data_IF_566529356041
#
_entry.id   IF_566529356041
#
_cell.length_a   1.000
_cell.length_b   1.000
_cell.length_c   1.000
_cell.angle_alpha   90.00
_cell.angle_beta   90.00
_cell.angle_gamma   90.00
#
_symmetry.space_group_name_H-M   'P 1'
#
loop_
_entity.id
_entity.type
_entity.pdbx_description
1 polymer ?
#
# COMPACT_ATOMS: atom_id res chain seq x y z
N UNK A 1 -9.22 40.63 -29.66
CA UNK A 1 -7.63 39.98 -30.13
C UNK A 1 -7.40 39.40 -29.01
N UNK A 2 -6.94 40.41 -27.88
CA UNK A 2 -5.91 39.81 -26.69
C UNK A 2 -6.60 38.96 -25.72
N UNK A 3 -8.42 39.15 -25.71
CA UNK A 3 -8.83 37.83 -24.77
C UNK A 3 -8.92 36.71 -25.58
N UNK A 4 -9.16 36.40 -26.53
CA UNK A 4 -8.93 34.78 -26.97
C UNK A 4 -7.71 34.22 -27.29
N UNK A 5 -6.61 35.25 -27.14
CA UNK A 5 -5.58 35.02 -27.09
C UNK A 5 -4.85 34.79 -25.95
N UNK A 6 -5.39 35.37 -25.17
CA UNK A 6 -4.83 34.98 -23.45
C UNK A 6 -5.51 33.89 -23.03
N UNK A 7 -6.99 33.23 -23.30
CA UNK A 7 -7.53 32.40 -23.35
C UNK A 7 -6.72 30.77 -23.87
N UNK A 8 -6.90 31.20 -25.36
CA UNK A 8 -5.70 30.14 -25.83
C UNK A 8 -4.46 29.44 -25.65
N UNK A 9 -3.40 30.95 -25.07
CA UNK A 9 -2.24 30.31 -24.28
C UNK A 9 -2.69 30.23 -23.09
N UNK A 10 -3.20 30.13 -22.37
CA UNK A 10 -3.41 29.82 -21.16
C UNK A 10 -4.31 27.86 -21.23
N UNK A 11 -4.74 27.89 -22.18
CA UNK A 11 -5.02 26.37 -21.83
C UNK A 11 -4.14 25.77 -22.73
N UNK A 12 -3.43 26.01 -24.15
CA UNK A 12 -2.25 25.23 -24.19
C UNK A 12 -1.30 24.98 -23.55
N UNK A 13 -0.59 26.09 -22.27
CA UNK A 13 0.21 26.01 -21.54
C UNK A 13 -0.06 25.05 -20.54
N UNK A 14 -1.45 24.89 -20.09
CA UNK A 14 -1.95 24.05 -19.23
C UNK A 14 -2.10 22.36 -20.00
N UNK A 15 -2.51 22.14 -20.62
CA UNK A 15 -2.00 21.24 -21.43
C UNK A 15 -0.72 20.66 -21.64
N UNK A 16 0.08 21.22 -22.05
CA UNK A 16 1.22 21.22 -22.02
C UNK A 16 1.95 20.59 -20.89
N UNK A 17 1.95 21.19 -19.80
CA UNK A 17 2.85 21.24 -18.33
C UNK A 17 1.74 19.49 -17.85
N UNK A 18 0.44 19.15 -18.37
CA UNK A 18 -0.31 17.90 -18.18
C UNK A 18 0.62 17.06 -18.72
N UNK A 19 0.36 17.05 -20.28
CA UNK A 19 1.54 15.71 -21.19
C UNK A 19 2.71 15.68 -20.79
N UNK A 20 3.38 17.21 -20.31
CA UNK A 20 4.62 16.86 -19.63
C UNK A 20 4.62 15.99 -18.37
N UNK A 21 3.68 16.17 -17.35
CA UNK A 21 3.76 14.79 -16.05
C UNK A 21 2.65 14.15 -16.66
N UNK A 22 2.27 13.26 -17.73
CA UNK A 22 1.93 12.19 -17.61
C UNK A 22 3.20 11.19 -18.63
N UNK A 23 3.87 12.23 -19.51
CA UNK A 23 5.40 11.45 -20.00
C UNK A 23 6.20 10.77 -19.23
N UNK A 24 6.85 12.07 -17.90
CA UNK A 24 7.50 11.77 -16.60
C UNK A 24 6.88 10.65 -15.86
N UNK A 25 5.43 10.37 -15.72
CA UNK A 25 5.00 9.72 -14.60
C UNK A 25 5.33 8.70 -14.79
N UNK A 26 5.94 7.45 -14.02
CA UNK A 26 6.36 6.21 -13.78
C UNK A 26 4.99 5.50 -13.32
N UNK A 27 4.07 5.83 -12.60
CA UNK A 27 3.16 5.20 -12.17
C UNK A 27 2.04 4.76 -13.09
N UNK A 28 2.04 5.23 -13.91
CA UNK A 28 0.73 5.23 -15.22
C UNK A 28 1.56 3.46 -16.14
N UNK A 29 0.45 3.32 -16.16
CA UNK A 29 0.25 1.78 -17.29
C UNK A 29 0.63 2.54 -18.63
N UNK A 30 1.43 2.09 -19.79
CA UNK A 30 1.11 2.53 -21.04
C UNK A 30 -0.20 2.92 -22.12
N UNK A 31 -1.15 1.81 -21.59
CA UNK A 31 -2.15 2.13 -22.25
C UNK A 31 -3.06 3.32 -21.20
N UNK A 32 -2.95 3.59 -20.08
CA UNK A 32 -3.44 4.64 -19.62
C UNK A 32 -2.68 6.25 -19.87
N UNK A 33 -1.04 6.57 -19.64
CA UNK A 33 -0.67 7.11 -20.84
C UNK A 33 -1.50 7.35 -22.09
N UNK A 34 -1.20 6.38 -23.47
CA UNK A 34 -1.97 6.65 -24.44
C UNK A 34 -3.43 7.92 -24.71
N UNK A 35 -4.07 7.14 -23.20
CA UNK A 35 -5.71 7.77 -22.93
C UNK A 35 -5.68 9.27 -22.78
N UNK A 36 -4.50 9.32 -21.80
CA UNK A 36 -4.17 11.07 -21.45
C UNK A 36 -3.59 11.90 -21.91
N UNK A 37 -2.96 11.04 -23.13
CA UNK A 37 -1.99 11.88 -23.97
C UNK A 37 -3.57 12.26 -24.86
N UNK A 38 -3.83 11.36 -25.53
CA UNK A 38 -4.97 11.66 -26.31
C UNK A 38 -5.88 12.58 -26.17
N UNK A 39 -6.39 12.38 -25.03
CA UNK A 39 -7.33 13.75 -24.18
C UNK A 39 -6.91 14.93 -24.32
N UNK A 40 -5.68 15.21 -23.91
CA UNK A 40 -5.13 16.65 -23.74
C UNK A 40 -4.84 16.84 -25.05
N UNK A 41 -3.85 16.18 -25.77
CA UNK A 41 -3.88 16.50 -27.61
C UNK A 41 -5.09 16.94 -28.21
N UNK A 42 -6.16 16.15 -27.67
CA UNK A 42 -7.37 16.78 -28.45
C UNK A 42 -7.93 17.78 -27.80
N UNK A 43 -7.67 17.99 -26.66
CA UNK A 43 -8.29 19.77 -25.76
C UNK A 43 -7.34 20.55 -26.69
N UNK A 44 -6.25 20.38 -26.59
CA UNK A 44 -5.43 21.27 -27.38
C UNK A 44 -5.29 22.06 -28.94
N UNK A 45 -5.74 20.83 -29.48
CA UNK A 45 -6.25 20.71 -30.60
C UNK A 45 -7.61 21.54 -30.81
N UNK A 46 -8.26 21.28 -30.48
CA UNK A 46 -9.48 22.01 -30.21
C UNK A 46 -9.45 23.73 -29.90
N UNK A 47 -8.64 23.58 -28.95
CA UNK A 47 -8.50 25.03 -28.45
C UNK A 47 -7.60 26.02 -29.52
N UNK A 48 -6.82 24.96 -30.15
CA UNK A 48 -6.51 25.98 -31.37
C UNK A 48 -7.01 25.96 -32.61
N UNK A 49 -8.17 25.20 -33.00
CA UNK A 49 -8.75 25.17 -34.36
C UNK A 49 -10.12 26.41 -33.64
N UNK A 50 -10.43 26.58 -31.98
CA UNK A 50 -11.31 27.85 -31.79
C UNK A 50 -10.69 28.37 -32.11
N UNK A 51 -9.27 29.03 -31.56
CA UNK A 51 -8.55 30.75 -31.73
C UNK A 51 -8.61 30.81 -33.12
N UNK A 52 -8.20 29.91 -34.07
CA UNK A 52 -8.08 29.47 -35.56
C UNK A 52 -9.27 30.54 -36.12
N UNK A 53 -10.44 30.10 -35.91
CA UNK A 53 -11.80 30.80 -36.18
C UNK A 53 -12.36 32.12 -35.93
N UNK A 54 -12.09 32.41 -34.51
CA UNK A 54 -12.10 33.41 -33.49
C UNK A 54 -11.36 34.24 -33.08
N UNK A 55 -10.24 34.21 -33.36
CA UNK A 55 -8.91 34.92 -32.26
C UNK A 55 -8.43 35.84 -34.12
N UNK A 56 -8.77 35.42 -35.04
CA UNK A 56 -7.53 35.33 -35.95
C UNK A 56 -8.74 36.15 -37.27
N UNK A 57 -8.02 37.43 -37.93
CA UNK A 57 -9.15 38.21 -38.42
C UNK A 57 -9.75 37.45 -39.83
N UNK A 58 -10.55 37.12 -40.16
CA UNK A 58 -11.29 36.68 -41.16
C UNK A 58 -11.14 37.25 -42.17
N UNK A 59 -10.61 36.20 -43.63
CA UNK A 59 -10.32 36.89 -44.75
C UNK A 59 -11.27 35.46 -45.78
N UNK A 60 -11.89 35.99 -46.51
CA UNK A 60 -12.41 35.26 -47.83
C UNK A 60 -11.52 33.71 -48.52
N UNK A 61 -10.30 34.28 -48.57
CA UNK A 61 -9.24 32.80 -48.64
C UNK A 61 -9.35 32.00 -47.79
N UNK A 62 -9.21 32.70 -46.21
CA UNK A 62 -9.16 31.27 -45.37
C UNK A 62 -10.78 30.55 -45.24
N UNK A 63 -11.74 30.88 -45.96
CA UNK A 63 -13.08 30.02 -45.98
C UNK A 63 -12.90 28.75 -45.69
N UNK A 64 -12.12 27.93 -46.60
CA UNK A 64 -11.96 26.39 -47.28
C UNK A 64 -11.10 25.96 -45.70
N UNK A 65 -10.42 26.41 -45.80
CA UNK A 65 -9.00 25.74 -44.21
C UNK A 65 -9.69 26.17 -43.31
N UNK A 66 -10.72 26.82 -42.94
CA UNK A 66 -11.42 27.24 -41.70
C UNK A 66 -12.63 26.70 -41.65
N UNK A 67 -13.54 26.07 -42.77
CA UNK A 67 -14.51 25.29 -42.79
C UNK A 67 -13.75 23.64 -41.99
N UNK A 68 -12.78 23.12 -43.12
CA UNK A 68 -12.09 21.75 -42.86
C UNK A 68 -12.14 21.78 -40.89
N UNK A 69 -10.96 23.13 -40.34
CA UNK A 69 -10.17 23.29 -39.52
C UNK A 69 -11.44 23.05 -38.05
N UNK A 70 -12.73 23.46 -38.46
CA UNK A 70 -14.32 23.87 -37.54
C UNK A 70 -15.03 22.18 -37.64
N UNK A 71 -14.81 21.69 -39.19
CA UNK A 71 -15.03 20.34 -38.99
C UNK A 71 -14.44 19.50 -38.03
N UNK A 72 -13.17 19.24 -38.50
CA UNK A 72 -12.74 18.54 -37.23
C UNK A 72 -12.47 18.69 -35.72
N UNK A 73 -12.91 19.93 -35.57
CA UNK A 73 -13.40 20.49 -34.26
C UNK A 73 -14.46 19.98 -34.10
N UNK A 74 -15.35 19.93 -34.34
CA UNK A 74 -16.56 19.38 -33.74
C UNK A 74 -16.86 18.79 -34.13
N UNK A 75 -16.29 17.69 -34.38
CA UNK A 75 -15.90 15.79 -35.09
C UNK A 75 -15.34 15.47 -33.63
N UNK A 76 -13.73 16.06 -33.31
CA UNK A 76 -13.36 15.43 -32.08
C UNK A 76 -13.47 16.08 -30.60
N UNK A 77 -14.33 17.05 -30.70
CA UNK A 77 -15.01 17.51 -29.50
C UNK A 77 -15.81 16.45 -28.44
N UNK A 78 -17.01 15.97 -28.91
CA UNK A 78 -17.66 14.74 -28.50
C UNK A 78 -16.75 13.65 -28.06
N UNK A 79 -15.65 13.53 -28.74
CA UNK A 79 -14.81 12.37 -28.43
C UNK A 79 -14.33 12.37 -26.90
N UNK A 80 -14.00 13.67 -26.74
CA UNK A 80 -13.22 14.19 -25.03
C UNK A 80 -13.58 13.41 -24.15
N UNK A 81 -15.33 13.02 -23.83
CA UNK A 81 -15.61 12.25 -22.94
C UNK A 81 -15.48 11.09 -23.18
N UNK A 82 -15.38 10.41 -24.53
CA UNK A 82 -14.82 9.05 -24.27
C UNK A 82 -13.75 8.92 -24.30
N UNK A 83 -12.49 9.45 -24.51
CA UNK A 83 -10.98 9.80 -24.58
C UNK A 83 -11.02 10.15 -23.21
N UNK A 84 -11.78 10.31 -21.98
CA UNK A 84 -11.56 10.91 -20.86
C UNK A 84 -11.83 9.56 -20.01
N UNK A 85 -13.06 9.28 -20.55
CA UNK A 85 -13.28 7.73 -19.51
C UNK A 85 -12.58 6.18 -19.91
N UNK A 86 -11.82 6.25 -21.12
CA UNK A 86 -10.44 5.97 -21.21
C UNK A 86 -9.36 5.84 -20.35
N UNK A 87 -9.00 7.11 -19.82
CA UNK A 87 -8.16 7.27 -19.04
C UNK A 87 -8.50 6.95 -17.94
N UNK A 88 -9.58 7.29 -17.64
CA UNK A 88 -10.34 6.40 -15.89
C UNK A 88 -9.76 5.47 -15.96
N UNK A 89 -9.36 4.44 -16.55
CA UNK A 89 -9.34 2.90 -17.07
C UNK A 89 -11.17 2.23 -17.45
N UNK A 90 -11.57 3.06 -17.98
CA UNK A 90 -12.78 2.61 -18.58
C UNK A 90 -12.44 1.97 -20.06
N UNK A 91 -12.59 0.22 -20.32
CA UNK A 91 -11.78 -0.16 -21.66
C UNK A 91 -13.04 0.28 -22.75
N UNK A 92 -12.18 1.01 -23.45
CA UNK A 92 -13.08 0.81 -25.08
C UNK A 92 -12.43 0.33 -25.85
N UNK A 93 -12.75 -0.68 -27.09
CA UNK A 93 -12.42 -1.13 -28.06
C UNK A 93 -12.23 0.21 -29.06
N UNK A 94 -11.05 0.32 -29.53
CA UNK A 94 -10.61 1.27 -30.26
C UNK A 94 -11.58 1.28 -31.97
N UNK A 95 -11.78 0.30 -32.30
CA UNK A 95 -12.46 -0.18 -33.01
C UNK A 95 -14.18 1.21 -32.70
N UNK A 96 -14.66 1.04 -31.85
CA UNK A 96 -15.48 1.94 -31.56
C UNK A 96 -15.62 3.59 -31.42
N UNK A 97 -14.26 4.01 -30.71
CA UNK A 97 -13.52 5.09 -30.93
C UNK A 97 -13.53 5.30 -32.11
N UNK A 98 -13.23 4.23 -32.94
CA UNK A 98 -12.80 4.89 -34.67
C UNK A 98 -14.09 5.36 -35.22
N UNK A 99 -14.79 4.45 -35.02
CA UNK A 99 -16.24 4.29 -35.25
C UNK A 99 -17.52 5.84 -35.28
N UNK A 100 -17.26 5.72 -34.01
CA UNK A 100 -17.64 7.07 -33.29
C UNK A 100 -17.07 8.14 -33.66
N UNK A 101 -16.29 8.37 -34.05
CA UNK A 101 -15.02 10.07 -34.53
C UNK A 101 -15.64 9.62 -36.04
N UNK A 102 -15.47 8.70 -36.83
CA UNK A 102 -15.93 8.43 -38.04
C UNK A 102 -17.37 9.03 -39.14
N UNK A 103 -18.55 8.63 -37.56
CA UNK A 103 -19.66 9.28 -38.11
C UNK A 103 -19.74 10.17 -37.47
N UNK A 104 -19.01 11.18 -36.62
CA UNK A 104 -19.06 12.55 -36.33
C UNK A 104 -18.62 13.39 -37.10
N UNK A 105 -17.48 12.78 -38.16
CA UNK A 105 -17.09 13.24 -38.59
C UNK A 105 -18.10 13.23 -39.87
N UNK A 106 -18.53 12.23 -40.42
CA UNK A 106 -19.21 12.20 -41.77
C UNK A 106 -20.61 13.37 -41.82
N UNK A 107 -20.98 13.41 -40.38
CA UNK A 107 -22.41 14.40 -40.18
C UNK A 107 -21.83 15.19 -40.13
N UNK A 108 -20.61 15.67 -39.17
CA UNK A 108 -19.98 17.48 -39.67
C UNK A 108 -19.74 17.65 -41.05
N UNK A 109 -19.07 17.09 -41.70
CA UNK A 109 -18.92 17.27 -43.37
C UNK A 109 -20.09 17.64 -43.86
N UNK A 110 -21.13 16.39 -44.22
CA UNK A 110 -22.30 16.75 -44.41
C UNK A 110 -23.13 17.82 -44.16
N UNK A 111 -23.14 18.66 -43.07
CA UNK A 111 -24.01 19.38 -42.61
C UNK A 111 -23.04 20.93 -42.62
N UNK A 112 -21.60 20.54 -42.69
CA UNK A 112 -20.94 21.92 -43.40
C UNK A 112 -21.29 22.28 -44.96
N UNK A 113 -20.93 20.94 -45.53
CA UNK A 113 -21.89 21.16 -46.76
C UNK A 113 -23.31 22.12 -47.05
N UNK A 114 -24.02 21.81 -46.60
CA UNK A 114 -24.93 22.40 -46.27
C UNK A 114 -25.28 23.49 -45.77
N UNK A 115 -24.02 24.05 -44.97
CA UNK A 115 -25.04 25.47 -44.08
C UNK A 115 -25.39 25.05 -43.10
N UNK A 116 -25.80 23.66 -42.08
CA UNK A 116 -26.50 23.36 -41.22
C UNK A 116 -26.35 23.82 -40.08
N UNK A 117 -24.77 23.46 -39.30
CA UNK A 117 -24.34 24.15 -38.07
C UNK A 117 -23.56 25.27 -38.79
N UNK A 118 -22.64 25.48 -39.35
CA UNK A 118 -22.10 26.26 -39.56
C UNK A 118 -21.96 26.65 -40.78
N UNK A 119 -21.36 28.26 -41.15
CA UNK A 119 -20.97 28.81 -42.42
C UNK A 119 -20.26 29.63 -42.68
N UNK A 120 -19.49 30.00 -43.06
CA UNK A 120 -18.54 31.20 -43.57
C UNK A 120 -18.93 32.42 -44.65
N UNK A 121 -19.38 33.38 -43.76
CA UNK A 121 -20.02 34.12 -44.67
C UNK A 121 -19.01 35.60 -45.37
N UNK A 122 -19.22 36.90 -45.39
CA UNK A 122 -18.26 37.48 -45.88
C UNK A 122 -18.54 38.57 -44.52
N UNK A 123 -18.68 38.00 -43.29
CA UNK A 123 -18.66 38.39 -41.89
C UNK A 123 -17.41 37.85 -41.18
N UNK A 124 -17.29 36.41 -41.33
CA UNK A 124 -16.96 35.24 -40.93
C UNK A 124 -17.71 34.45 -40.58
N UNK A 125 -17.38 33.66 -39.32
CA UNK A 125 -17.84 32.60 -38.99
C UNK A 125 -19.38 33.13 -38.18
N UNK A 126 -20.48 31.89 -39.07
CA UNK A 126 -21.72 31.97 -38.21
C UNK A 126 -22.36 30.36 -38.33
N UNK A 127 -23.03 30.84 -37.08
CA UNK A 127 -23.59 29.46 -36.86
C UNK A 127 -25.15 29.24 -37.10
N UNK A 128 -25.18 27.90 -38.33
CA UNK A 128 -26.36 27.71 -38.88
C UNK A 128 -27.31 27.37 -38.14
N UNK A 129 -28.63 26.64 -38.57
CA UNK A 129 -29.77 26.45 -37.99
C UNK A 129 -29.96 25.30 -37.35
N UNK A 130 -28.93 24.40 -37.93
CA UNK A 130 -29.10 22.68 -36.83
C UNK A 130 -27.74 22.89 -35.82
N UNK A 131 -27.41 23.88 -35.41
CA UNK A 131 -26.08 23.67 -34.92
C UNK A 131 -26.47 23.10 -33.00
N UNK A 132 -27.91 23.29 -33.05
CA UNK A 132 -27.99 22.76 -31.47
C UNK A 132 -28.21 21.42 -31.45
N UNK A 133 -29.26 21.31 -32.79
CA UNK A 133 -29.66 19.65 -33.00
C UNK A 133 -28.57 18.69 -33.45
N UNK A 134 -27.34 18.96 -33.79
CA UNK A 134 -26.69 18.04 -34.18
C UNK A 134 -25.08 18.13 -33.02
N UNK A 135 -24.87 19.16 -33.30
CA UNK A 135 -23.60 19.47 -32.61
C UNK A 135 -23.85 19.24 -30.96
N UNK A 136 -24.57 20.22 -30.63
CA UNK A 136 -25.30 20.31 -28.96
C UNK A 136 -25.73 18.93 -28.68
N UNK A 137 -26.37 18.16 -29.27
CA UNK A 137 -26.84 16.90 -29.03
C UNK A 137 -25.86 15.83 -28.63
N UNK A 138 -24.74 15.65 -29.86
CA UNK A 138 -23.51 14.63 -29.99
C UNK A 138 -22.79 15.23 -28.11
N UNK A 139 -22.32 16.56 -28.02
CA UNK A 139 -21.87 17.37 -26.77
C UNK A 139 -22.66 16.83 -25.91
N UNK A 140 -23.69 16.97 -25.31
CA UNK A 140 -24.53 16.69 -24.40
C UNK A 140 -24.68 14.97 -24.07
N UNK A 141 -24.81 13.89 -25.11
CA UNK A 141 -24.85 12.57 -24.52
C UNK A 141 -23.29 12.51 -24.38
N UNK A 142 -22.01 12.79 -24.82
CA UNK A 142 -20.96 12.84 -24.66
C UNK A 142 -20.69 13.20 -22.92
N UNK A 143 -21.41 14.22 -22.52
CA UNK A 143 -21.06 15.21 -20.88
C UNK A 143 -21.87 14.00 -20.04
N UNK A 144 -23.04 13.23 -20.79
CA UNK A 144 -23.85 12.47 -19.94
C UNK A 144 -23.48 11.00 -19.53
N UNK A 145 -22.49 10.55 -20.72
CA UNK A 145 -21.90 9.48 -20.86
C UNK A 145 -20.56 9.94 -19.75
N UNK A 146 -19.58 10.96 -19.17
CA UNK A 146 -18.99 10.85 -19.29
C UNK A 146 -19.29 11.33 -17.48
N UNK A 147 -20.30 12.17 -16.98
CA UNK A 147 -20.75 12.01 -15.82
C UNK A 147 -21.25 10.43 -15.28
N UNK A 148 -21.82 9.69 -15.89
CA UNK A 148 -22.04 8.32 -15.73
C UNK A 148 -20.42 7.79 -15.32
N UNK A 149 -19.83 7.36 -16.39
CA UNK A 149 -18.55 7.35 -16.26
C UNK A 149 -17.80 7.29 -14.78
N UNK A 150 -17.48 8.66 -14.44
CA UNK A 150 -17.39 9.33 -13.46
C UNK A 150 -17.76 8.88 -11.91
N UNK A 151 -18.81 8.43 -11.81
CA UNK A 151 -19.77 7.85 -11.13
C UNK A 151 -19.19 6.36 -10.78
N UNK A 152 -19.53 5.88 -11.85
CA UNK A 152 -19.25 4.27 -12.08
C UNK A 152 -17.30 4.29 -11.41
N UNK A 153 -16.82 4.64 -12.24
CA UNK A 153 -15.48 4.76 -11.64
C UNK A 153 -15.33 4.97 -10.07
N UNK A 154 -15.69 5.92 -9.84
CA UNK A 154 -15.32 6.78 -8.11
C UNK A 154 -16.25 5.13 -7.30
N UNK A 155 -17.08 4.67 -7.59
CA UNK A 155 -17.51 3.62 -6.81
C UNK A 155 -16.34 2.50 -6.95
N UNK A 156 -15.64 1.92 -7.38
CA UNK A 156 -14.40 1.17 -7.36
C UNK A 156 -13.56 1.89 -5.92
N UNK A 157 -13.45 3.08 -5.79
CA UNK A 157 -12.34 3.47 -4.86
C UNK A 157 -12.94 3.86 -3.09
N UNK A 158 -12.91 3.32 -2.35
CA UNK A 158 -13.25 3.58 -0.82
C UNK A 158 -13.54 4.62 -0.16
N UNK A 159 -12.54 5.75 -0.95
CA UNK A 159 -12.61 7.42 -0.58
C UNK A 159 -12.97 8.20 -1.57
N UNK A 160 -14.26 8.05 -1.92
CA UNK A 160 -14.58 8.77 -3.11
C UNK A 160 -15.35 9.85 -2.68
N UNK A 161 -14.85 11.00 -3.47
CA UNK A 161 -15.17 12.60 -2.80
C UNK A 161 -16.22 12.88 -3.79
N UNK A 162 -18.06 13.19 -3.77
CA UNK A 162 -19.20 13.20 -4.74
C UNK A 162 -18.52 14.81 -4.72
N UNK A 163 -17.78 16.02 -4.11
CA UNK A 163 -17.93 17.30 -4.03
C UNK A 163 -16.72 17.69 -4.96
N UNK A 164 -15.59 17.02 -5.50
CA UNK A 164 -14.76 16.82 -6.37
C UNK A 164 -15.66 16.86 -7.76
N UNK A 165 -16.16 15.50 -7.98
CA UNK A 165 -16.89 14.92 -8.83
C UNK A 165 -18.30 16.57 -9.27
N UNK A 166 -19.24 16.94 -8.30
CA UNK A 166 -19.64 17.78 -8.50
C UNK A 166 -18.97 18.94 -8.87
N UNK A 167 -17.85 19.74 -8.60
CA UNK A 167 -17.15 20.78 -8.80
C UNK A 167 -16.99 20.57 -10.46
N UNK A 168 -15.89 19.27 -10.92
CA UNK A 168 -15.47 19.00 -12.03
C UNK A 168 -16.84 19.37 -13.22
N UNK A 169 -18.45 18.95 -12.92
CA UNK A 169 -19.50 18.96 -13.53
C UNK A 169 -19.74 20.60 -13.62
N UNK A 170 -19.73 21.03 -12.55
CA UNK A 170 -19.95 22.48 -12.24
C UNK A 170 -19.25 23.67 -12.90
N UNK A 171 -17.93 23.28 -13.09
CA UNK A 171 -16.81 24.14 -14.25
C UNK A 171 -17.22 23.52 -15.11
N UNK A 172 -17.33 22.73 -15.98
CA UNK A 172 -17.84 21.90 -17.28
C UNK A 172 -19.48 22.80 -17.92
N UNK A 173 -20.20 23.56 -16.83
CA UNK A 173 -21.44 23.82 -17.11
C UNK A 173 -20.99 25.30 -17.09
N UNK A 174 -20.36 25.76 -16.25
CA UNK A 174 -19.82 27.24 -16.52
C UNK A 174 -19.28 27.57 -17.37
N UNK A 175 -18.30 26.97 -18.17
CA UNK A 175 -17.33 27.24 -19.37
C UNK A 175 -18.67 27.18 -20.30
N UNK A 176 -20.02 26.32 -20.55
CA UNK A 176 -20.87 26.12 -21.62
C UNK A 176 -21.81 27.36 -21.34
N UNK A 177 -21.98 27.77 -20.00
CA UNK A 177 -23.18 28.63 -20.06
C UNK A 177 -22.89 30.46 -20.88
N UNK A 178 -21.77 30.95 -20.23
CA UNK A 178 -20.88 32.18 -21.07
C UNK A 178 -21.01 32.08 -22.30
N UNK A 179 -21.30 30.74 -22.90
CA UNK A 179 -21.40 30.46 -24.70
C UNK A 179 -22.39 30.52 -25.24
N UNK A 180 -23.08 30.39 -24.67
CA UNK A 180 -24.91 29.76 -24.73
C UNK A 180 -25.06 31.61 -24.49
N UNK A 181 -25.16 31.89 -23.32
CA UNK A 181 -25.96 33.27 -22.91
C UNK A 181 -25.70 34.74 -23.63
N UNK A 182 -23.88 34.94 -23.60
CA UNK A 182 -23.06 35.62 -24.00
C UNK A 182 -22.07 35.94 -24.77
N UNK A 183 -22.38 34.73 -25.59
CA UNK A 183 -21.46 34.48 -26.79
C UNK A 183 -19.95 34.28 -26.38
N UNK A 184 -19.72 34.42 -25.38
CA UNK A 184 -17.59 34.53 -24.50
C UNK A 184 -17.52 33.12 -25.08
N UNK A 185 -16.30 32.82 -25.93
CA UNK A 185 -16.32 31.19 -25.81
C UNK A 185 -14.84 31.10 -25.02
N UNK A 186 -14.95 30.28 -23.54
CA UNK A 186 -14.24 29.91 -22.99
C UNK A 186 -14.09 28.39 -22.40
N UNK A 187 -15.26 27.76 -23.35
CA UNK A 187 -15.60 26.29 -22.99
C UNK A 187 -13.93 25.31 -23.01
N UNK A 188 -12.96 25.66 -23.99
CA UNK A 188 -11.89 24.80 -23.67
C UNK A 188 -11.05 24.95 -22.53
N UNK A 189 -10.78 26.13 -22.13
CA UNK A 189 -10.14 26.51 -20.18
C UNK A 189 -10.78 25.92 -19.62
N UNK A 190 -12.38 25.64 -19.77
CA UNK A 190 -13.44 25.28 -18.61
C UNK A 190 -12.91 23.72 -18.89
N UNK A 191 -12.83 22.94 -19.82
CA UNK A 191 -12.68 21.76 -20.28
C UNK A 191 -11.30 21.13 -20.21
N UNK A 192 -10.40 22.19 -20.07
CA UNK A 192 -9.17 22.10 -19.48
C UNK A 192 -9.17 22.01 -18.23
N UNK A 193 -9.29 22.96 -17.87
CA UNK A 193 -9.75 23.09 -16.13
C UNK A 193 -10.23 21.62 -15.61
N UNK A 194 -11.00 21.58 -15.96
CA UNK A 194 -11.56 20.21 -15.26
C UNK A 194 -11.22 19.03 -15.76
N UNK A 195 -10.46 18.90 -16.91
CA UNK A 195 -9.32 17.77 -17.15
C UNK A 195 -8.56 17.35 -16.27
N UNK A 196 -7.76 18.67 -16.01
CA UNK A 196 -6.67 18.70 -15.13
C UNK A 196 -7.14 17.99 -13.39
N UNK A 197 -7.84 18.41 -13.42
CA UNK A 197 -8.62 18.51 -11.66
C UNK A 197 -9.30 16.59 -11.55
N UNK A 198 -9.87 16.49 -12.70
CA UNK A 198 -9.85 14.81 -12.65
C UNK A 198 -8.65 13.91 -12.45
N UNK A 199 -7.32 14.62 -13.80
CA UNK A 199 -6.40 13.87 -13.81
C UNK A 199 -5.28 14.24 -12.38
N UNK A 200 -5.50 15.22 -11.19
CA UNK A 200 -5.38 15.15 -10.70
C UNK A 200 -5.88 14.09 -9.49
N UNK A 201 -7.25 14.20 -9.35
CA UNK A 201 -7.92 13.59 -8.35
C UNK A 201 -8.13 11.96 -8.44
N UNK A 202 -8.21 11.59 -9.74
CA UNK A 202 -7.74 10.30 -9.98
C UNK A 202 -6.74 9.80 -9.92
N UNK A 203 -5.84 10.80 -10.17
CA UNK A 203 -4.32 10.24 -9.85
C UNK A 203 -4.26 10.09 -8.29
N UNK A 204 -4.54 11.03 -7.28
CA UNK A 204 -4.82 10.61 -6.03
C UNK A 204 -5.38 9.63 -5.72
N UNK A 205 -6.84 9.54 -6.18
CA UNK A 205 -7.15 8.10 -5.32
C UNK A 205 -6.77 6.70 -6.16
N UNK A 206 -6.09 6.64 -6.91
CA UNK A 206 -5.12 5.14 -7.09
C UNK A 206 -4.59 5.08 -6.35
N UNK A 207 -3.34 6.31 -6.28
CA UNK A 207 -2.05 6.48 -5.32
C UNK A 207 -2.12 6.07 -3.56
N UNK A 208 -3.67 6.91 -3.29
CA UNK A 208 -4.41 6.31 -1.92
C UNK A 208 -4.53 4.84 -1.54
N UNK A 209 -5.75 4.74 -2.86
CA UNK A 209 -5.84 2.91 -2.66
C UNK A 209 -4.34 1.88 -2.80
N UNK A 210 -3.57 2.29 -3.66
CA UNK A 210 -2.58 1.22 -3.36
C UNK A 210 -1.00 1.68 -2.73
N UNK A 211 -1.38 2.67 -1.41
CA UNK A 211 -0.59 2.36 -0.06
C UNK A 211 -1.30 1.40 0.75
N UNK A 212 -3.16 1.88 0.63
CA UNK A 212 -3.88 1.12 1.68
C UNK A 212 -3.65 -0.38 1.42
N UNK A 213 -3.89 -1.03 -0.11
CA UNK A 213 -3.05 -2.19 -0.67
C UNK A 213 -1.74 -2.90 -0.20
N UNK A 214 -1.34 -1.67 -0.10
CA UNK A 214 0.22 -2.40 0.27
C UNK A 214 0.42 -1.99 1.92
N UNK A 215 -0.18 -1.92 2.61
CA UNK A 215 -0.18 -1.79 3.82
C UNK A 215 -0.98 -2.75 4.60
N UNK A 216 -2.21 -3.26 4.05
CA UNK A 216 -2.72 -4.54 4.20
C UNK A 216 -2.13 -5.74 3.82
N UNK A 217 -1.11 -5.80 2.56
CA UNK A 217 -0.45 -6.98 2.56
C UNK A 217 0.54 -7.00 3.13
N UNK A 218 1.26 -5.96 3.47
CA UNK A 218 2.27 -5.95 4.85
C UNK A 218 1.97 -6.54 6.22
N UNK A 219 0.67 -6.20 6.39
CA UNK A 219 0.25 -6.63 7.73
C UNK A 219 -0.18 -8.04 7.60
N UNK A 220 -0.98 -8.66 6.47
CA UNK A 220 -1.15 -9.80 5.80
C UNK A 220 0.19 -11.24 6.42
N UNK A 221 1.22 -10.19 5.29
CA UNK A 221 2.53 -10.99 5.33
C UNK A 221 2.89 -11.56 6.72
N UNK A 222 2.73 -10.25 7.51
CA UNK A 222 3.66 -10.27 9.11
C UNK A 222 2.55 -11.44 9.46
N UNK A 223 1.14 -11.67 9.43
CA UNK A 223 0.62 -12.22 10.55
C UNK A 223 0.51 -13.69 9.80
N UNK A 224 0.78 -14.03 8.60
CA UNK A 224 1.24 -15.26 8.27
C UNK A 224 2.56 -15.79 8.64
N UNK A 225 3.39 -15.15 8.50
CA UNK A 225 5.12 -15.22 9.41
C UNK A 225 4.91 -15.17 11.03
N UNK A 226 4.15 -14.96 11.84
CA UNK A 226 3.95 -15.50 12.97
C UNK A 226 3.00 -16.47 12.85
N UNK A 227 2.32 -16.61 12.20
CA UNK A 227 1.31 -17.64 12.21
C UNK A 227 2.26 -19.20 11.86
N UNK A 228 2.84 -18.88 10.88
CA UNK A 228 3.94 -20.21 10.57
C UNK A 228 4.65 -20.55 12.19
N UNK A 229 5.59 -19.32 12.24
CA UNK A 229 6.77 -19.53 13.62
C UNK A 229 5.75 -20.37 14.63
N UNK A 230 4.69 -20.35 14.73
CA UNK A 230 3.53 -20.17 16.24
C UNK A 230 3.50 -21.69 15.81
N UNK A 231 3.05 -22.21 14.79
CA UNK A 231 2.58 -23.54 14.40
C UNK A 231 3.68 -24.56 14.27
N UNK A 232 4.95 -24.04 13.62
CA UNK A 232 5.93 -24.59 13.69
C UNK A 232 6.75 -24.92 15.16
N UNK A 233 6.73 -23.87 16.32
CA UNK A 233 6.91 -24.30 17.56
C UNK A 233 5.66 -25.04 17.82
N UNK A 234 4.53 -25.28 17.79
CA UNK A 234 3.33 -25.96 18.47
C UNK A 234 3.66 -27.88 17.96
N UNK A 235 3.78 -27.59 17.06
CA UNK A 235 4.47 -29.15 16.21
C UNK A 235 5.57 -29.24 17.35
N UNK A 236 6.54 -29.00 17.79
CA UNK A 236 7.62 -29.51 18.44
C UNK A 236 7.34 -29.61 19.86
N UNK A 237 6.21 -28.65 20.94
CA UNK A 237 5.93 -28.68 21.93
C UNK A 237 4.92 -29.94 22.54
N UNK A 238 3.92 -30.41 21.19
CA UNK A 238 3.28 -31.50 20.98
C UNK A 238 4.06 -32.40 21.28
N UNK A 239 5.28 -32.88 20.87
CA UNK A 239 6.15 -34.16 20.97
C UNK A 239 6.70 -34.43 22.59
N UNK A 240 6.68 -33.07 23.02
CA UNK A 240 7.30 -33.07 24.31
C UNK A 240 6.39 -33.18 25.40
N UNK A 241 5.26 -33.19 24.91
CA UNK A 241 3.77 -33.28 25.92
C UNK A 241 3.55 -32.15 26.98
N UNK A 242 4.32 -30.87 26.57
CA UNK A 242 4.43 -29.55 27.27
C UNK A 242 2.94 -29.25 26.37
N UNK A 243 1.85 -28.17 26.66
CA UNK A 243 0.65 -27.95 26.68
C UNK A 243 1.06 -26.53 25.90
N UNK A 244 0.48 -26.33 24.29
CA UNK A 244 0.89 -25.32 23.61
C UNK A 244 0.09 -23.98 24.22
N UNK A 245 -0.41 -23.57 25.15
CA UNK A 245 0.10 -22.93 26.24
C UNK A 245 1.29 -21.95 26.42
N UNK A 246 2.62 -22.65 26.66
CA UNK A 246 3.59 -22.47 26.81
C UNK A 246 4.14 -21.50 25.85
N UNK A 247 3.99 -21.54 24.67
CA UNK A 247 4.42 -20.56 23.60
C UNK A 247 3.96 -19.50 23.97
N UNK A 248 2.36 -19.42 24.54
CA UNK A 248 1.91 -18.22 24.24
C UNK A 248 2.15 -17.10 25.55
N UNK A 249 2.54 -17.53 26.67
CA UNK A 249 2.55 -17.23 27.89
C UNK A 249 4.34 -16.85 27.82
N UNK A 250 5.00 -17.23 27.21
CA UNK A 250 6.59 -17.01 27.41
C UNK A 250 6.77 -16.05 26.07
N UNK A 251 6.09 -16.05 24.55
CA UNK A 251 5.98 -15.01 24.06
C UNK A 251 5.08 -13.97 25.03
N UNK A 252 4.24 -13.82 25.52
CA UNK A 252 3.92 -12.75 26.34
C UNK A 252 4.76 -11.83 27.47
N UNK A 253 5.46 -12.81 28.48
CA UNK A 253 6.53 -12.30 29.42
C UNK A 253 7.91 -11.95 28.56
N UNK A 254 8.20 -13.00 27.22
CA UNK A 254 9.47 -11.55 26.98
C UNK A 254 9.16 -10.27 25.95
N UNK A 255 7.83 -10.39 25.84
CA UNK A 255 7.59 -9.12 25.10
C UNK A 255 7.17 -8.04 26.68
N UNK A 256 6.80 -8.14 27.41
CA UNK A 256 6.38 -7.61 28.94
C UNK A 256 7.71 -7.18 29.61
N UNK A 257 9.10 -8.23 29.63
CA UNK A 257 10.38 -7.93 30.20
C UNK A 257 10.85 -6.43 29.05
N UNK A 258 10.73 -6.92 28.02
CA UNK A 258 11.63 -6.02 26.98
C UNK A 258 11.46 -4.56 26.97
N UNK A 259 9.57 -4.45 27.26
CA UNK A 259 8.91 -2.91 27.07
C UNK A 259 9.42 -3.13 28.47
N UNK A 260 9.37 -3.44 29.58
CA UNK A 260 9.38 -2.45 31.06
C UNK A 260 10.81 -2.34 31.09
N UNK A 261 11.62 -3.15 30.79
CA UNK A 261 13.13 -2.99 31.07
C UNK A 261 13.42 -1.79 30.21
N UNK A 262 13.21 -1.13 29.09
CA UNK A 262 13.11 -0.14 28.06
C UNK A 262 13.03 0.77 28.79
N UNK A 263 11.36 1.49 29.28
CA UNK A 263 10.79 2.14 30.03
C UNK A 263 11.15 2.25 31.33
N UNK A 264 11.75 1.55 31.85
CA UNK A 264 13.15 1.70 33.00
C UNK A 264 14.48 2.56 33.04
N UNK A 265 14.83 2.28 31.27
CA UNK A 265 16.28 2.47 30.91
C UNK A 265 16.87 2.08 30.88
N UNK A 266 16.87 0.41 31.22
CA UNK A 266 17.81 -0.87 30.89
C UNK A 266 17.69 -1.46 29.66
N UNK A 267 19.01 -1.12 29.01
CA UNK A 267 19.08 -1.77 27.50
C UNK A 267 18.59 -0.69 26.57
N UNK A 268 18.21 0.19 26.40
CA UNK A 268 17.19 1.18 25.80
C UNK A 268 18.09 1.28 24.18
N UNK A 269 18.97 1.40 23.95
CA UNK A 269 20.00 0.99 22.88
C UNK A 269 20.06 0.16 22.01
N UNK A 270 19.55 -1.10 22.78
CA UNK A 270 19.03 -2.70 22.32
C UNK A 270 17.30 -2.80 21.65
N UNK A 271 16.92 -2.01 23.01
CA UNK A 271 15.31 -2.55 22.88
C UNK A 271 14.65 -1.18 22.26
N UNK A 272 14.71 -1.23 20.80
CA UNK A 272 13.99 -0.54 19.82
C UNK A 272 12.45 -1.71 19.86
N UNK A 273 11.60 -0.63 18.66
CA UNK A 273 10.18 -1.00 18.65
C UNK A 273 10.45 -2.61 17.62
N UNK A 274 11.48 -2.25 16.78
CA UNK A 274 11.98 -3.62 16.04
C UNK A 274 12.26 -4.66 16.95
N UNK A 275 13.32 -4.96 18.36
CA UNK A 275 13.84 -5.60 18.56
C UNK A 275 12.82 -6.08 19.43
N UNK A 276 11.64 -5.55 20.12
CA UNK A 276 10.63 -6.09 20.82
C UNK A 276 9.75 -6.66 19.82
N UNK A 277 9.54 -6.42 18.62
CA UNK A 277 8.82 -6.91 17.65
C UNK A 277 9.38 -8.33 17.20
N UNK A 278 10.47 -8.63 16.81
CA UNK A 278 10.86 -9.26 16.42
C UNK A 278 11.59 -10.68 18.05
N UNK A 279 11.27 -10.15 18.98
CA UNK A 279 11.37 -11.06 20.57
C UNK A 279 10.10 -11.71 20.59
N UNK A 280 9.37 -11.23 20.67
CA UNK A 280 7.80 -11.89 20.56
C UNK A 280 7.62 -12.45 19.22
N UNK A 281 7.96 -12.02 18.28
CA UNK A 281 7.43 -13.12 17.07
C UNK A 281 8.48 -14.11 17.48
N UNK A 282 9.71 -14.59 17.19
CA UNK A 282 10.67 -15.33 17.74
C UNK A 282 10.78 -15.69 18.59
N UNK A 283 10.55 -15.65 19.71
CA UNK A 283 10.59 -16.15 21.13
C UNK A 283 10.02 -17.26 20.99
N UNK A 284 9.31 -18.23 20.26
CA UNK A 284 8.54 -19.50 20.01
C UNK A 284 9.12 -20.53 19.26
N UNK A 285 10.24 -20.15 18.75
CA UNK A 285 11.37 -21.09 18.36
C UNK A 285 12.81 -21.57 19.22
N UNK A 286 12.87 -20.88 20.60
CA UNK A 286 13.84 -20.99 21.48
C UNK A 286 14.05 -22.38 21.44
N UNK A 287 13.18 -23.79 21.47
CA UNK A 287 13.37 -25.15 21.94
C UNK A 287 12.86 -25.69 20.13
N UNK A 288 13.03 -25.14 19.36
CA UNK A 288 13.28 -25.80 17.86
C UNK A 288 14.00 -26.74 17.77
N UNK A 289 14.92 -26.78 18.01
CA UNK A 289 15.51 -27.92 18.05
C UNK A 289 15.28 -29.35 18.86
N UNK A 290 14.55 -29.07 19.57
CA UNK A 290 14.02 -30.48 20.20
C UNK A 290 13.68 -31.49 19.13
N UNK A 291 13.24 -31.51 17.89
CA UNK A 291 13.17 -31.65 16.41
C UNK A 291 14.15 -32.95 16.78
N UNK A 292 15.23 -32.61 16.81
CA UNK A 292 16.68 -33.05 16.53
C UNK A 292 16.59 -34.49 17.91
N UNK A 293 15.97 -34.14 18.66
CA UNK A 293 16.08 -35.16 20.02
C UNK A 293 15.32 -35.84 19.77
N UNK A 294 15.92 -37.94 20.35
CA UNK A 294 14.67 -38.76 20.12
C UNK A 294 14.11 -39.06 21.14
N UNK A 295 12.77 -39.22 20.68
CA UNK A 295 11.08 -39.52 21.45
C UNK A 295 11.64 -39.81 23.07
N UNK A 296 12.26 -41.17 23.17
CA UNK A 296 13.15 -41.85 23.91
C UNK A 296 13.42 -40.91 25.19
N UNK A 297 13.84 -40.14 25.15
CA UNK A 297 14.73 -38.90 25.73
C UNK A 297 13.73 -37.65 26.19
N UNK A 298 13.09 -37.58 25.07
CA UNK A 298 12.10 -35.82 25.47
C UNK A 298 11.57 -36.67 25.88
N UNK A 299 10.28 -37.82 25.61
CA UNK A 299 8.70 -37.94 26.22
C UNK A 299 9.59 -39.19 27.64
N UNK A 300 10.62 -38.81 28.20
CA UNK A 300 11.47 -39.88 28.90
C UNK A 300 10.67 -39.49 30.64
N UNK A 301 9.71 -40.19 31.49
CA UNK A 301 9.39 -39.94 32.42
C UNK A 301 10.12 -39.86 34.13
N UNK A 302 11.15 -40.40 33.79
CA UNK A 302 11.74 -39.86 34.97
C UNK A 302 13.43 -39.11 34.45
N UNK A 303 14.29 -39.16 35.40
CA UNK A 303 15.49 -38.02 35.19
C UNK A 303 16.27 -38.63 34.44
N UNK A 304 16.76 -38.02 33.43
CA UNK A 304 17.46 -38.73 32.15
C UNK A 304 19.00 -38.52 32.82
N UNK A 305 19.71 -39.84 32.06
CA UNK A 305 21.32 -40.23 32.76
C UNK A 305 22.07 -38.82 32.21
N UNK A 306 23.11 -38.98 32.62
CA UNK A 306 24.13 -37.50 32.15
C UNK A 306 24.35 -37.67 30.37
N UNK A 307 24.23 -39.13 30.04
CA UNK A 307 24.65 -39.26 28.45
C UNK A 307 23.45 -38.32 27.79
N UNK A 308 22.12 -38.94 28.52
CA UNK A 308 21.16 -38.41 27.57
C UNK A 308 20.72 -37.11 27.98
N UNK A 309 21.03 -36.52 28.55
CA UNK A 309 20.97 -35.03 29.33
C UNK A 309 22.12 -34.54 28.20
N UNK A 310 22.98 -35.19 28.25
CA UNK A 310 24.66 -34.55 26.60
C UNK A 310 23.56 -34.47 25.29
N UNK A 311 22.77 -35.48 25.04
CA UNK A 311 21.80 -35.14 23.72
C UNK A 311 20.62 -34.76 23.66
N UNK A 312 20.40 -34.17 25.50
CA UNK A 312 18.86 -33.10 25.46
C UNK A 312 19.82 -31.75 24.86
N UNK A 313 21.30 -31.50 25.60
CA UNK A 313 21.69 -30.27 25.08
C UNK A 313 21.67 -29.89 23.85
N UNK A 314 21.49 -31.09 22.95
CA UNK A 314 21.88 -30.81 21.65
C UNK A 314 20.31 -29.66 20.83
N UNK A 315 19.73 -29.81 21.46
CA UNK A 315 18.18 -28.97 21.19
C UNK A 315 19.15 -27.29 21.12
N UNK A 316 20.01 -26.71 22.34
CA UNK A 316 20.37 -26.01 22.29
C UNK A 316 21.65 -25.44 21.09
N UNK A 317 22.32 -26.42 21.06
CA UNK A 317 23.52 -25.98 20.65
C UNK A 317 23.31 -26.30 18.80
N UNK A 318 22.07 -27.26 18.57
CA UNK A 318 21.93 -27.49 16.92
C UNK A 318 20.55 -26.40 16.46
N UNK A 319 20.19 -25.88 17.51
CA UNK A 319 18.75 -25.09 17.20
C UNK A 319 18.69 -23.56 16.13
N UNK A 320 20.02 -22.99 16.39
CA UNK A 320 20.35 -21.95 15.43
C UNK A 320 20.79 -22.72 14.27
N UNK A 321 20.84 -24.07 14.14
CA UNK A 321 21.24 -24.10 12.35
C UNK A 321 19.47 -24.65 12.25
N UNK A 322 19.30 -25.41 12.70
CA UNK A 322 17.66 -25.58 12.35
C UNK A 322 16.86 -24.41 12.20
N UNK A 323 17.06 -23.43 13.12
CA UNK A 323 16.29 -22.01 12.65
C UNK A 323 16.49 -21.44 11.11
N UNK A 324 18.14 -21.51 10.67
CA UNK A 324 18.49 -21.02 9.87
C UNK A 324 17.98 -21.91 8.40
N UNK A 325 17.94 -23.10 8.51
CA UNK A 325 17.19 -23.95 7.64
C UNK A 325 15.92 -23.72 7.23
N UNK A 326 15.06 -23.78 8.51
CA UNK A 326 13.44 -23.95 8.44
C UNK A 326 13.54 -22.06 7.92
N UNK A 327 14.00 -21.68 7.85
CA UNK A 327 13.75 -20.10 8.18
C UNK A 327 14.34 -19.14 7.11
N UNK A 328 15.08 -20.16 5.94
CA UNK A 328 15.61 -19.62 4.35
C UNK A 328 14.50 -19.35 3.68
N UNK A 329 14.34 -17.61 3.51
CA UNK A 329 13.38 -17.24 2.50
C UNK A 329 11.93 -17.16 3.07
N UNK A 330 11.67 -17.42 3.92
CA UNK A 330 10.41 -16.78 4.88
C UNK A 330 10.83 -15.65 5.66
N UNK A 331 11.83 -15.19 6.04
CA UNK A 331 12.30 -13.90 6.59
C UNK A 331 13.69 -13.37 6.32
N UNK A 332 14.26 -12.27 6.71
CA UNK A 332 15.50 -11.35 6.18
C UNK A 332 16.32 -12.00 7.48
N UNK A 333 17.81 -11.95 7.23
CA UNK A 333 18.74 -12.38 7.33
C UNK A 333 18.94 -12.32 9.11
N UNK A 334 18.65 -10.56 9.20
CA UNK A 334 18.63 -10.23 10.61
C UNK A 334 17.47 -10.81 11.67
N UNK A 335 16.46 -11.02 11.36
CA UNK A 335 15.49 -11.92 11.81
C UNK A 335 15.85 -13.53 12.06
N UNK A 336 16.41 -13.86 10.85
CA UNK A 336 16.77 -15.47 11.18
C UNK A 336 17.89 -15.38 12.13
N UNK A 337 19.04 -14.78 12.06
CA UNK A 337 20.18 -14.24 13.28
C UNK A 337 19.52 -14.53 14.55
N UNK A 338 18.33 -13.48 14.80
CA UNK A 338 17.84 -13.26 16.09
C UNK A 338 17.16 -14.23 16.66
N UNK A 339 16.32 -14.86 15.71
CA UNK A 339 16.28 -16.37 16.15
C UNK A 339 16.53 -17.40 16.35
N UNK A 340 17.49 -17.40 15.54
CA UNK A 340 18.99 -18.40 15.67
C UNK A 340 19.70 -18.32 17.35
N UNK A 341 20.03 -17.14 17.63
CA UNK A 341 20.70 -16.07 19.25
C UNK A 341 19.66 -17.08 19.96
N UNK A 342 18.35 -16.66 19.70
CA UNK A 342 17.28 -17.17 20.83
C UNK A 342 17.52 -18.77 21.28
N UNK A 343 17.52 -19.36 19.99
CA UNK A 343 17.35 -21.22 20.15
C UNK A 343 18.50 -21.90 20.86
N UNK A 344 19.68 -20.72 20.11
CA UNK A 344 21.03 -21.67 20.64
C UNK A 344 21.43 -21.21 21.80
N UNK A 345 21.06 -19.68 22.61
CA UNK A 345 21.84 -19.82 24.01
C UNK A 345 20.86 -19.11 25.20
N UNK A 346 19.14 -19.55 25.24
CA UNK A 346 18.55 -19.35 26.09
C UNK A 346 18.81 -20.46 27.00
N UNK A 347 20.01 -21.10 27.31
CA UNK A 347 20.11 -22.22 28.19
C UNK A 347 21.25 -21.90 28.49
N UNK A 348 21.94 -20.36 28.16
CA UNK A 348 23.29 -19.79 28.51
C UNK A 348 22.96 -19.21 29.68
N UNK A 349 24.17 -19.18 31.30
CA UNK A 349 23.70 -18.78 32.15
C UNK A 349 24.57 -17.71 32.45
N UNK A 350 24.36 -16.28 33.34
CA UNK A 350 24.52 -15.43 33.15
C UNK A 350 26.41 -15.22 34.06
N UNK A 351 26.55 -16.26 34.51
CA UNK A 351 27.79 -16.92 35.32
C UNK A 351 29.14 -17.41 34.62
N UNK A 352 28.52 -17.75 33.61
CA UNK A 352 29.32 -18.74 32.33
C UNK A 352 29.34 -20.07 32.63
N UNK A 353 28.48 -21.00 33.48
CA UNK A 353 27.87 -22.29 33.75
C UNK A 353 26.95 -22.80 33.08
N UNK A 354 26.28 -22.27 32.05
CA UNK A 354 25.54 -22.60 30.79
C UNK A 354 25.90 -23.66 29.67
N UNK A 355 25.36 -23.73 28.75
CA UNK A 355 25.71 -24.37 27.60
C UNK A 355 24.83 -23.66 26.31
N UNK A 356 25.26 -23.80 25.09
CA UNK A 356 26.34 -24.83 24.78
C UNK A 356 27.55 -24.31 24.55
N UNK A 357 27.69 -22.69 24.89
CA UNK A 357 29.33 -22.14 24.69
C UNK A 357 29.96 -21.97 26.08
N UNK A 358 28.75 -21.66 26.61
CA UNK A 358 29.45 -21.33 28.02
C UNK A 358 29.76 -19.45 28.26
N UNK A 359 28.80 -18.90 27.32
CA UNK A 359 28.78 -17.75 27.15
C UNK A 359 28.62 -17.09 28.57
N UNK A 360 29.18 -15.99 29.00
CA UNK A 360 29.32 -15.04 30.33
C UNK A 360 28.88 -13.61 30.30
N UNK A 361 27.38 -13.01 30.93
CA UNK A 361 27.69 -12.15 31.40
C UNK A 361 27.25 -11.56 29.72
N UNK A 362 26.91 -10.37 29.20
CA UNK A 362 27.03 -9.42 28.57
C UNK A 362 27.15 -10.49 26.93
N UNK A 363 28.19 -11.38 27.00
CA UNK A 363 28.79 -12.28 25.63
C UNK A 363 27.44 -12.87 25.62
N UNK A 364 25.94 -13.03 26.09
CA UNK A 364 25.28 -13.89 25.86
C UNK A 364 24.21 -13.04 25.15
N UNK A 365 23.33 -13.14 23.84
CA UNK A 365 22.50 -12.68 23.30
C UNK A 365 21.78 -11.88 24.29
N UNK A 366 21.46 -10.31 24.43
CA UNK A 366 20.08 -9.64 25.00
C UNK A 366 19.30 -10.47 25.17
N UNK A 367 18.31 -10.78 23.47
CA UNK A 367 17.54 -12.12 23.44
C UNK A 367 16.97 -13.15 24.22
N UNK A 368 18.48 -13.63 24.65
CA UNK A 368 18.83 -14.94 25.12
C UNK A 368 18.51 -14.30 26.26
N UNK A 369 19.21 -13.30 27.30
CA UNK A 369 19.14 -13.39 28.43
C UNK A 369 17.53 -13.06 28.86
N UNK A 370 16.74 -12.27 28.12
CA UNK A 370 15.39 -12.50 28.36
C UNK A 370 14.70 -13.36 27.78
N UNK A 371 14.91 -14.56 27.02
CA UNK A 371 14.06 -15.45 27.18
C UNK A 371 14.41 -16.55 28.40
N UNK A 372 15.16 -16.39 28.50
CA UNK A 372 16.22 -17.58 29.60
C UNK A 372 15.04 -17.02 30.82
N UNK A 373 15.08 -15.80 31.32
CA UNK A 373 13.77 -15.31 32.70
C UNK A 373 12.45 -16.17 32.28
N UNK A 374 12.45 -15.99 31.01
CA UNK A 374 10.72 -16.17 30.45
C UNK A 374 10.40 -17.58 30.33
N UNK A 375 11.04 -18.38 29.58
CA UNK A 375 11.35 -19.54 29.71
C UNK A 375 11.49 -20.47 31.52
N UNK A 376 11.90 -19.75 32.19
CA UNK A 376 12.01 -20.63 33.71
C UNK A 376 11.38 -20.32 34.32
N UNK A 377 10.62 -18.83 34.16
CA UNK A 377 9.24 -18.34 34.95
C UNK A 377 8.57 -19.12 34.62
N UNK A 378 7.86 -19.34 33.24
CA UNK A 378 6.65 -20.36 33.00
C UNK A 378 6.48 -21.74 33.37
N UNK A 379 8.12 -22.10 33.47
CA UNK A 379 8.44 -23.75 33.43
C UNK A 379 8.20 -23.63 35.13
N UNK A 380 8.20 -22.59 36.08
CA UNK A 380 7.89 -22.53 37.52
C UNK A 380 6.61 -22.76 38.00
N UNK A 381 5.86 -22.10 37.41
CA UNK A 381 4.53 -21.27 37.46
C UNK A 381 3.48 -22.65 36.83
N UNK A 382 3.70 -23.32 35.71
CA UNK A 382 2.93 -24.22 34.88
C UNK A 382 3.04 -25.58 35.58
N UNK A 383 1.87 -26.46 35.71
CA UNK A 383 1.94 -27.57 36.32
C UNK A 383 2.60 -28.84 34.79
N UNK A 384 3.34 -29.63 35.03
CA UNK A 384 3.97 -30.38 34.24
C UNK A 384 3.64 -31.94 33.97
N UNK A 385 3.59 -32.76 33.41
CA UNK A 385 3.09 -34.58 33.75
C UNK A 385 4.15 -34.92 35.19
N UNK A 386 5.37 -34.32 35.48
CA UNK A 386 5.82 -34.53 36.56
C UNK A 386 6.14 -33.72 37.88
N UNK A 387 5.12 -32.46 37.40
CA UNK A 387 6.03 -31.62 38.18
C UNK A 387 4.44 -30.42 38.93
N UNK A 388 3.85 -30.21 39.91
CA UNK A 388 3.15 -29.59 40.15
C UNK A 388 3.18 -27.93 40.13
N UNK A 389 2.81 -27.04 39.73
CA UNK A 389 3.07 -25.38 39.40
C UNK A 389 3.51 -24.91 40.94
N UNK A 390 4.59 -24.32 41.24
CA UNK A 390 5.04 -23.20 42.31
C UNK A 390 4.04 -22.34 41.96
N UNK A 391 3.58 -22.34 43.48
CA UNK A 391 3.06 -20.59 44.08
C UNK A 391 3.49 -19.01 42.78
N UNK A 392 3.16 -18.67 42.96
CA UNK A 392 4.11 -17.27 41.90
C UNK A 392 4.59 -16.86 42.53
N UNK A 393 4.17 -16.43 43.91
CA UNK A 393 5.14 -16.05 45.00
C UNK A 393 6.92 -16.80 44.83
N UNK A 394 6.37 -18.43 45.33
CA UNK A 394 8.06 -19.37 45.37
C UNK A 394 8.89 -18.90 43.93
N UNK A 395 7.75 -18.90 42.59
CA UNK A 395 8.83 -18.67 41.38
C UNK A 395 9.16 -17.12 41.41
N UNK A 396 9.13 -16.45 41.70
CA UNK A 396 9.46 -15.39 41.86
C UNK A 396 10.88 -15.01 42.80
N UNK A 397 10.75 -15.99 44.10
CA UNK A 397 11.65 -16.23 44.82
C UNK A 397 13.04 -16.81 44.57
N UNK A 398 12.97 -17.88 43.66
CA UNK A 398 13.83 -18.61 42.89
C UNK A 398 14.24 -17.82 41.81
N UNK A 399 13.61 -16.76 40.65
CA UNK A 399 14.53 -16.08 40.32
C UNK A 399 15.14 -14.84 40.43
N UNK A 400 14.64 -14.12 41.72
CA UNK A 400 15.60 -13.35 42.74
C UNK A 400 16.50 -14.25 43.09
N UNK A 401 16.40 -15.47 43.74
CA UNK A 401 18.19 -16.13 44.57
C UNK A 401 18.92 -16.32 43.00
N UNK A 402 18.55 -16.49 41.68
CA UNK A 402 19.41 -16.82 40.85
C UNK A 402 19.69 -15.52 39.66
N UNK A 403 19.79 -14.26 40.29
CA UNK A 403 20.48 -13.19 39.67
C UNK A 403 21.61 -13.01 40.02
N UNK A 404 22.39 -12.64 39.04
CA UNK A 404 23.96 -12.74 38.35
C UNK A 404 24.52 -14.26 38.41
N UNK A 405 24.03 -15.05 38.79
CA UNK A 405 23.77 -16.34 38.35
C UNK A 405 23.73 -17.55 36.90
N UNK A 406 22.25 -17.46 37.25
CA UNK A 406 21.57 -17.90 35.88
C UNK A 406 21.02 -16.46 35.08
N UNK A 407 20.81 -15.53 35.60
CA UNK A 407 20.17 -14.86 34.98
C UNK A 407 20.46 -13.73 35.05
N UNK A 408 20.73 -12.54 33.86
CA UNK A 408 21.30 -11.03 34.62
C UNK A 408 20.28 -10.40 35.33
N UNK A 409 21.85 -9.79 36.22
CA UNK A 409 21.01 -8.91 37.56
C UNK A 409 19.78 -7.62 36.94
N UNK A 410 20.33 -7.28 36.25
CA UNK A 410 19.60 -5.91 35.38
C UNK A 410 17.89 -6.31 35.11
N UNK A 411 17.96 -7.34 34.44
CA UNK A 411 16.54 -7.72 33.97
C UNK A 411 15.94 -8.28 35.18
N UNK A 412 16.54 -9.40 35.96
CA UNK A 412 15.82 -9.52 37.10
C UNK A 412 15.10 -8.21 38.20
N UNK A 413 15.64 -7.60 37.92
CA UNK A 413 15.73 -6.16 38.68
C UNK A 413 14.42 -5.68 38.49
N UNK A 414 14.18 -5.47 37.09
CA UNK A 414 12.83 -5.35 36.18
C UNK A 414 11.63 -5.95 36.46
N UNK A 415 12.14 -7.65 36.20
CA UNK A 415 10.76 -8.42 36.55
C UNK A 415 10.36 -8.30 37.78
N UNK A 416 11.53 -7.88 38.87
CA UNK A 416 10.53 -8.14 40.39
C UNK A 416 9.89 -6.67 40.59
N UNK A 417 10.32 -5.37 39.87
CA UNK A 417 9.46 -4.33 40.33
C UNK A 417 8.14 -4.28 39.85
N UNK A 418 8.11 -5.47 38.54
CA UNK A 418 7.15 -5.41 37.61
C UNK A 418 6.38 -7.28 37.97
N UNK A 419 6.59 -7.56 38.60
CA UNK A 419 6.19 -9.23 39.03
C UNK A 419 4.74 -9.43 38.79
N UNK A 420 3.91 -8.23 39.13
CA UNK A 420 2.31 -8.63 39.58
C UNK A 420 2.01 -8.11 38.29
N UNK A 421 2.70 -8.24 36.82
CA UNK A 421 2.15 -8.34 35.31
C UNK A 421 2.32 -9.45 34.57
N UNK A 422 3.24 -10.22 35.28
CA UNK A 422 3.52 -11.70 34.71
C UNK A 422 2.50 -12.63 35.19
N UNK A 423 1.26 -12.85 35.07
CA UNK A 423 0.12 -13.48 35.37
C UNK A 423 -0.21 -14.40 34.36
N UNK A 424 -0.54 -15.75 35.03
CA UNK A 424 -0.22 -16.92 34.15
C UNK A 424 -1.47 -16.87 33.13
#
# INVERSE_FOLDING_TARGET
MTFYSSVFMLTELLMLAMILHVVGYSGFTREQKVWYLATFLTVSFCAAAEFAVHGVEYRPELAIPLTVITVLQFSASPLLGVLFSGALGIHHRGRFVAAYLAVNLLVESVAACNGWVFSFDGSGYARGPLFLPIYGSFSVATLAYLARNLIVVGQRFRHRDARTILMMLVILVAGIVPMAVFRINITYIAISISASICYIYYNDLVQQNVKEDLVDNQKRISDMQTQIVSGMANLIENRDLETGQHITRTGRYVKLLAERAREEGVYTKQLDDRFITLMTMMAPLHDIGKILVPDRILQKPDKLTPEEFQTMKLHAAQGGKVVHEIMEGIADEDSVNFAADIASYHHERWNGTGYPEGLKGEEIPLSARIMAIADVYDALISERCYKKAYPVSEAVEIIRSESGHHFDPQLVCVFLNHQGEFLP
#
